data_IF_268249581682
#
_entry.id   IF_268249581682
#
_cell.length_a   1.000
_cell.length_b   1.000
_cell.length_c   1.000
_cell.angle_alpha   90.00
_cell.angle_beta   90.00
_cell.angle_gamma   90.00
#
_symmetry.space_group_name_H-M   'P 1'
#
loop_
_entity.id
_entity.type
_entity.pdbx_description
1 polymer ?
#
# COMPACT_ATOMS: atom_id res chain seq x y z
N UNK A 1 -2.07 13.47 -19.42
CA UNK A 1 -2.12 11.93 -18.90
C UNK A 1 -2.91 11.46 -19.55
N UNK A 2 -4.26 11.35 -19.27
CA UNK A 2 -5.50 10.44 -19.74
C UNK A 2 -5.22 10.12 -21.29
N UNK A 3 -5.26 11.17 -22.11
CA UNK A 3 -5.11 10.86 -23.41
C UNK A 3 -3.65 10.23 -24.03
N UNK A 4 -3.07 10.20 -23.09
CA UNK A 4 -1.16 10.08 -23.56
C UNK A 4 -1.26 8.73 -23.14
N UNK A 5 -1.16 8.63 -21.70
CA UNK A 5 -1.31 6.77 -21.08
C UNK A 5 -2.05 6.10 -20.84
N UNK A 6 -3.19 7.03 -19.85
CA UNK A 6 -4.70 6.44 -19.09
C UNK A 6 -4.97 5.27 -20.10
N UNK A 7 -5.87 6.09 -21.40
CA UNK A 7 -6.86 5.69 -21.91
C UNK A 7 -5.83 4.39 -23.15
N UNK A 8 -4.57 4.66 -23.31
CA UNK A 8 -3.90 3.43 -24.03
C UNK A 8 -3.43 2.53 -23.44
N UNK A 9 -3.26 2.71 -22.13
CA UNK A 9 -3.11 1.28 -21.14
C UNK A 9 -4.51 0.52 -21.09
N UNK A 10 -5.41 1.43 -20.63
CA UNK A 10 -6.65 0.72 -20.56
C UNK A 10 -7.14 -0.06 -21.68
N UNK A 11 -7.04 0.57 -22.93
CA UNK A 11 -7.45 -0.17 -24.21
C UNK A 11 -6.39 -1.41 -24.32
N UNK A 12 -5.02 -1.15 -24.11
CA UNK A 12 -4.80 -2.42 -24.12
C UNK A 12 -4.49 -3.73 -23.00
N UNK A 13 -5.26 -3.17 -21.86
CA UNK A 13 -6.20 -4.13 -21.03
C UNK A 13 -5.41 -4.39 -19.90
N UNK A 14 -4.69 -3.02 -19.49
CA UNK A 14 -3.68 -2.81 -18.63
C UNK A 14 -4.75 -1.81 -17.50
N UNK A 15 -4.70 -2.16 -16.46
CA UNK A 15 -5.20 -1.19 -15.19
C UNK A 15 -4.05 -0.50 -14.93
N UNK A 16 -4.65 0.82 -15.18
CA UNK A 16 -4.17 2.26 -14.34
C UNK A 16 -4.20 2.61 -13.22
N UNK A 17 -3.57 2.35 -11.96
CA UNK A 17 -3.62 2.76 -10.62
C UNK A 17 -2.76 4.20 -10.47
N UNK A 18 -4.30 4.44 -9.86
CA UNK A 18 -4.06 6.81 -9.28
C UNK A 18 -3.50 6.51 -8.08
N UNK A 19 -2.85 8.26 -7.85
CA UNK A 19 -2.59 7.76 -6.48
C UNK A 19 -3.46 9.12 -5.86
N UNK A 20 -3.93 8.79 -4.53
CA UNK A 20 -4.71 9.91 -3.54
C UNK A 20 -3.75 10.08 -2.37
N UNK A 21 -3.86 11.00 -2.03
CA UNK A 21 -2.93 11.32 -0.30
C UNK A 21 -3.47 12.16 0.22
N UNK A 22 -3.15 12.70 1.44
CA UNK A 22 -4.36 13.03 2.37
C UNK A 22 -4.37 14.60 2.43
N UNK A 23 -4.19 15.30 1.02
CA UNK A 23 -4.40 16.75 0.37
C UNK A 23 -5.36 16.17 -1.01
N UNK A 24 -5.82 15.40 -1.02
CA UNK A 24 -6.99 14.88 -1.92
C UNK A 24 -7.75 15.26 -1.56
N UNK A 25 -8.38 16.29 -1.67
CA UNK A 25 -10.02 16.90 -1.03
C UNK A 25 -11.12 16.24 -1.87
N UNK A 26 -12.21 16.29 -1.14
CA UNK A 26 -12.72 15.92 -1.97
C UNK A 26 -13.73 16.61 -3.90
N UNK A 27 -12.99 17.83 -3.84
CA UNK A 27 -13.03 18.74 -5.53
C UNK A 27 -12.17 17.61 -6.66
N UNK A 28 -11.00 17.55 -5.81
CA UNK A 28 -9.68 16.48 -6.66
C UNK A 28 -10.20 14.98 -6.72
N UNK A 29 -11.27 14.51 -5.65
CA UNK A 29 -11.21 12.94 -5.58
C UNK A 29 -11.88 12.44 -6.85
N UNK A 30 -13.16 13.04 -7.44
CA UNK A 30 -13.78 12.62 -8.61
C UNK A 30 -12.88 12.46 -10.19
N UNK A 31 -11.85 13.39 -10.26
CA UNK A 31 -10.69 13.83 -10.84
C UNK A 31 -9.78 12.60 -10.81
N UNK A 32 -9.77 12.12 -10.08
CA UNK A 32 -8.50 11.08 -9.50
C UNK A 32 -9.07 10.03 -9.59
N UNK A 33 -10.36 9.45 -9.68
CA UNK A 33 -11.38 8.58 -9.29
C UNK A 33 -11.96 7.92 -10.88
N UNK A 34 -11.77 8.79 -11.53
CA UNK A 34 -12.09 9.06 -13.42
C UNK A 34 -10.51 7.98 -13.83
N UNK A 35 -11.01 7.49 -14.84
CA UNK A 35 -10.21 6.02 -15.62
C UNK A 35 -9.59 5.55 -14.42
N UNK A 36 -9.56 5.72 -13.12
CA UNK A 36 -8.97 4.48 -12.12
C UNK A 36 -9.29 3.39 -12.39
N UNK A 37 -8.54 2.42 -12.55
CA UNK A 37 -8.78 0.96 -12.67
C UNK A 37 -7.85 -0.41 -11.08
N UNK A 38 -8.41 -1.52 -11.30
CA UNK A 38 -7.89 -1.84 -10.55
C UNK A 38 -7.75 -1.85 -9.06
N UNK A 39 -7.75 -0.57 -8.41
CA UNK A 39 -7.37 -0.04 -6.97
C UNK A 39 -7.05 1.20 -6.97
N UNK A 40 -7.31 2.09 -6.03
CA UNK A 40 -6.60 3.37 -5.24
C UNK A 40 -5.49 2.91 -4.33
N UNK A 41 -4.10 3.55 -4.94
CA UNK A 41 -3.14 3.70 -4.12
C UNK A 41 -3.18 4.83 -3.08
N UNK A 42 -3.76 5.06 -2.19
CA UNK A 42 -3.51 6.02 -1.26
C UNK A 42 -2.17 5.65 -0.52
N UNK A 43 -1.81 6.68 -0.29
CA UNK A 43 -0.47 7.44 -0.11
C UNK A 43 -0.15 8.47 0.69
N UNK A 44 0.46 8.66 2.22
CA UNK A 44 0.33 9.68 2.61
C UNK A 44 2.13 10.03 2.71
N UNK A 45 2.58 10.88 2.32
CA UNK A 45 3.84 12.13 2.28
C UNK A 45 3.93 12.40 3.62
N UNK A 46 3.55 11.28 4.96
CA UNK A 46 4.50 12.16 6.26
C UNK A 46 5.99 11.34 6.06
N UNK A 47 6.84 12.49 5.70
CA UNK A 47 8.33 11.76 5.57
C UNK A 47 8.93 12.54 4.60
N UNK A 48 8.80 14.01 4.39
CA UNK A 48 9.55 14.94 3.98
C UNK A 48 9.96 15.85 5.08
N UNK A 49 9.05 15.71 6.31
CA UNK A 49 9.81 15.94 7.44
C UNK A 49 9.70 15.43 8.92
N UNK A 50 10.79 14.47 9.14
CA UNK A 50 11.31 13.24 9.70
C UNK A 50 10.12 13.48 11.03
N UNK A 51 10.09 11.87 11.59
CA UNK A 51 10.37 12.06 12.50
C UNK A 51 8.57 11.21 13.12
N UNK A 52 7.47 11.48 12.44
CA UNK A 52 6.08 10.92 12.71
C UNK A 52 5.74 9.31 12.25
N UNK A 53 5.90 8.00 12.71
CA UNK A 53 5.19 7.07 12.67
C UNK A 53 3.33 7.64 12.13
N UNK A 54 3.05 7.39 11.17
CA UNK A 54 1.48 8.24 11.05
C UNK A 54 0.59 7.60 11.42
N UNK A 55 -0.17 8.26 11.82
CA UNK A 55 -1.62 8.06 12.90
C UNK A 55 -2.39 6.97 12.13
N UNK A 56 -2.53 5.73 12.17
CA UNK A 56 -3.65 4.89 11.61
C UNK A 56 -5.16 5.19 11.58
N UNK A 57 -5.52 6.28 12.80
CA UNK A 57 -6.68 6.47 12.58
C UNK A 57 -6.82 7.27 12.11
N UNK A 58 -6.44 8.76 11.41
CA UNK A 58 -6.29 9.34 9.98
C UNK A 58 -6.36 8.95 8.60
N UNK A 59 -5.76 7.52 8.82
CA UNK A 59 -5.67 7.04 7.24
C UNK A 59 -6.88 6.23 7.37
N UNK A 60 -7.40 5.41 8.23
CA UNK A 60 -8.67 4.85 8.35
C UNK A 60 -9.66 5.91 7.96
N UNK A 61 -9.97 7.42 8.37
CA UNK A 61 -10.78 8.28 8.48
C UNK A 61 -10.49 8.97 6.93
N UNK A 62 -9.21 8.91 6.29
CA UNK A 62 -9.23 9.60 4.76
C UNK A 62 -9.97 8.10 3.68
N UNK A 63 -9.19 7.14 3.90
CA UNK A 63 -9.59 5.61 3.32
C UNK A 63 -11.23 6.05 3.36
N UNK A 64 -11.78 5.34 4.34
CA UNK A 64 -13.18 5.86 4.35
C UNK A 64 -13.87 6.77 3.98
N UNK A 65 -13.57 7.82 3.71
CA UNK A 65 -14.18 9.21 2.79
C UNK A 65 -13.96 8.78 1.71
N UNK A 66 -12.91 8.37 0.78
CA UNK A 66 -12.78 7.99 -0.42
C UNK A 66 -13.69 6.74 -0.66
N UNK A 67 -13.79 5.47 0.46
CA UNK A 67 -14.74 4.31 -0.18
C UNK A 67 -16.17 4.94 -0.33
N UNK A 68 -16.69 6.12 0.25
CA UNK A 68 -18.01 6.51 0.22
C UNK A 68 -18.31 7.13 -1.35
N UNK A 69 -17.04 7.61 -2.19
CA UNK A 69 -17.35 7.95 -3.31
C UNK A 69 -17.08 6.80 -4.77
N UNK A 70 -16.48 5.41 -4.35
CA UNK A 70 -16.12 4.56 -5.27
C UNK A 70 -16.08 2.98 -4.43
N UNK A 71 -16.23 2.38 -5.86
CA UNK A 71 -16.12 0.84 -5.33
C UNK A 71 -14.80 0.19 -5.74
N UNK A 72 -13.93 0.99 -6.05
CA UNK A 72 -12.59 0.29 -6.13
C UNK A 72 -12.06 -0.03 -4.55
N UNK A 73 -11.47 -1.29 -5.09
CA UNK A 73 -10.12 -1.52 -3.56
C UNK A 73 -9.56 0.00 -3.03
N UNK A 74 -9.13 0.04 -1.90
CA UNK A 74 -7.92 1.00 -1.55
C UNK A 74 -6.99 0.41 -0.92
N UNK A 75 -5.86 0.18 -1.36
CA UNK A 75 -4.73 -0.07 -0.77
C UNK A 75 -4.02 0.98 -0.58
N UNK A 76 -3.69 0.86 0.82
CA UNK A 76 -2.55 2.10 1.47
C UNK A 76 -0.72 1.33 1.56
N UNK A 77 -0.25 2.04 0.98
CA UNK A 77 1.29 2.08 1.26
C UNK A 77 1.38 3.59 1.94
N UNK A 78 1.89 2.91 3.45
CA UNK A 78 2.73 4.13 4.17
C UNK A 78 3.99 3.51 5.36
N UNK A 79 5.05 2.76 4.56
CA UNK A 79 6.20 3.32 5.32
C UNK A 79 5.88 1.74 6.37
N UNK A 80 4.77 0.71 5.69
CA UNK A 80 4.85 -0.47 6.70
C UNK A 80 6.31 -1.01 7.00
N UNK A 81 6.56 -1.93 7.64
CA UNK A 81 7.51 -2.40 7.94
C UNK A 81 7.46 -3.46 9.02
N UNK A 82 6.13 -3.58 9.86
CA UNK A 82 6.35 -4.86 10.67
C UNK A 82 4.75 -5.67 10.29
N UNK A 83 4.42 -6.66 10.78
CA UNK A 83 3.24 -7.25 10.44
C UNK A 83 2.41 -6.39 11.68
N UNK A 84 2.52 -5.66 12.85
CA UNK A 84 1.67 -5.19 13.73
C UNK A 84 1.77 -4.19 12.65
N UNK A 85 1.86 -3.08 11.98
CA UNK A 85 1.88 -1.86 11.00
C UNK A 85 1.10 -2.58 10.39
N UNK A 86 1.07 -3.84 9.56
CA UNK A 86 0.19 -4.09 8.34
C UNK A 86 -0.97 -4.73 8.64
N UNK A 87 -1.48 -5.08 10.18
CA UNK A 87 -2.42 -5.30 10.56
C UNK A 87 -3.21 -3.93 11.15
N UNK A 88 -2.74 -3.41 11.50
CA UNK A 88 -3.22 -1.75 11.79
C UNK A 88 -3.56 -0.83 10.72
N UNK A 89 -3.18 -1.44 9.57
CA UNK A 89 -3.72 -0.39 8.51
C UNK A 89 -4.97 -1.19 7.90
N UNK A 90 -4.12 -2.79 7.56
CA UNK A 90 -5.78 -3.11 6.92
C UNK A 90 -7.08 -3.17 7.93
N UNK A 91 -6.87 -2.95 8.99
CA UNK A 91 -8.31 -2.44 9.63
C UNK A 91 -9.57 -1.82 8.56
N UNK A 92 -9.05 -1.02 7.93
CA UNK A 92 -9.47 0.70 7.27
C UNK A 92 -8.94 0.65 5.92
N UNK A 93 -8.73 -0.69 5.54
CA UNK A 93 -8.24 -0.97 4.24
C UNK A 93 -8.40 -1.90 3.33
N UNK A 94 -8.48 -1.93 1.78
CA UNK A 94 -8.59 -3.40 1.28
C UNK A 94 -7.11 -4.25 1.25
N UNK A 95 -6.50 -3.44 0.78
CA UNK A 95 -5.09 -3.49 0.99
C UNK A 95 -3.59 -2.94 1.80
N UNK A 96 -2.69 -3.72 2.28
CA UNK A 96 -1.52 -2.74 1.76
C UNK A 96 -0.31 -3.17 1.61
N UNK A 97 0.35 -2.22 1.32
CA UNK A 97 1.80 -1.94 0.37
C UNK A 97 2.90 -2.03 0.83
N UNK A 98 3.78 -2.60 0.41
CA UNK A 98 5.15 -2.65 1.62
C UNK A 98 6.28 -2.63 0.44
N UNK A 99 6.74 -1.31 0.48
CA UNK A 99 8.01 -1.52 -0.77
C UNK A 99 9.50 -1.26 0.22
N UNK A 100 9.58 -0.38 1.07
CA UNK A 100 10.87 0.11 2.03
C UNK A 100 11.51 -1.32 2.80
N UNK A 101 10.76 -1.19 3.31
CA UNK A 101 10.78 -2.85 4.33
C UNK A 101 11.30 -3.86 3.26
N UNK A 102 11.03 -4.47 2.27
CA UNK A 102 11.92 -5.23 1.01
C UNK A 102 12.74 -5.20 1.10
N UNK A 103 12.93 -3.59 0.11
CA UNK A 103 14.23 -3.27 -0.22
C UNK A 103 15.35 -3.12 0.98
N UNK A 104 15.07 -2.83 2.27
CA UNK A 104 15.89 -2.88 3.17
C UNK A 104 16.64 -4.05 3.37
N UNK A 105 15.62 -4.80 3.58
CA UNK A 105 16.39 -6.64 3.81
C UNK A 105 17.33 -6.55 2.35
N UNK A 106 16.60 -6.17 1.63
CA UNK A 106 17.81 -6.47 0.37
C UNK A 106 18.90 -6.02 0.64
N UNK A 107 18.89 -4.54 0.96
CA UNK A 107 20.15 -4.03 1.08
C UNK A 107 20.79 -4.79 2.12
N UNK A 108 20.77 -5.07 3.36
CA UNK A 108 20.92 -5.40 4.67
C UNK A 108 22.01 -6.51 4.28
N UNK A 109 21.30 -7.73 3.59
CA UNK A 109 21.64 -8.69 2.71
C UNK A 109 23.03 -8.89 1.89
N UNK A 110 22.73 -7.80 1.10
CA UNK A 110 24.23 -7.61 0.23
C UNK A 110 25.16 -7.27 0.95
N UNK A 111 25.29 -6.22 2.00
CA UNK A 111 26.10 -5.44 2.79
C UNK A 111 26.99 -6.71 3.75
N UNK A 112 26.11 -7.71 3.85
CA UNK A 112 26.69 -8.96 4.47
C UNK A 112 27.91 -9.78 3.94
N UNK A 113 28.94 -9.35 3.99
CA UNK A 113 29.84 -10.89 3.37
C UNK A 113 29.52 -12.41 3.48
N UNK A 114 29.54 -12.57 1.62
CA UNK A 114 28.99 -14.04 1.53
C UNK A 114 27.54 -14.00 1.89
N UNK A 115 26.58 -13.16 1.51
CA UNK A 115 25.51 -13.40 1.57
C UNK A 115 25.40 -13.74 -0.08
N UNK A 116 24.70 -14.87 -0.60
CA UNK A 116 24.38 -15.80 -1.89
C UNK A 116 22.95 -14.94 -2.28
N UNK A 117 22.74 -15.25 -3.56
CA UNK A 117 20.89 -14.55 -3.92
C UNK A 117 20.37 -15.52 -2.98
N UNK A 118 20.57 -16.98 -2.59
CA UNK A 118 19.32 -17.30 -1.70
C UNK A 118 19.30 -17.53 -0.20
N UNK A 119 20.09 -16.74 -0.11
CA UNK A 119 20.04 -16.07 1.80
C UNK A 119 19.15 -14.72 1.77
N UNK A 120 19.29 -13.54 0.47
CA UNK A 120 18.65 -12.70 0.00
C UNK A 120 16.84 -13.12 -0.21
N UNK A 121 16.74 -14.17 -1.21
CA UNK A 121 15.39 -14.38 -1.18
C UNK A 121 14.97 -15.29 -0.06
N UNK A 122 15.50 -15.42 0.91
CA UNK A 122 15.50 -16.68 2.37
C UNK A 122 14.66 -15.31 2.95
N UNK A 123 15.14 -14.34 3.18
CA UNK A 123 15.32 -12.90 4.03
C UNK A 123 13.94 -12.58 3.43
N UNK A 124 13.67 -12.16 2.53
CA UNK A 124 12.35 -11.25 1.85
C UNK A 124 11.50 -12.22 1.93
N UNK A 125 11.40 -13.02 1.41
CA UNK A 125 10.57 -14.62 1.77
C UNK A 125 9.69 -14.50 2.99
N UNK A 126 10.61 -14.45 4.38
CA UNK A 126 10.07 -14.64 5.32
C UNK A 126 9.64 -13.28 5.58
N UNK A 127 9.81 -12.21 5.13
CA UNK A 127 9.02 -11.09 5.88
C UNK A 127 7.79 -11.11 5.10
N UNK A 128 7.88 -11.32 3.77
CA UNK A 128 6.30 -11.50 2.98
C UNK A 128 5.38 -13.16 3.78
N UNK A 129 5.94 -13.35 4.10
CA UNK A 129 4.98 -14.55 5.26
C UNK A 129 5.25 -14.22 6.14
N UNK A 130 5.33 -13.32 7.06
CA UNK A 130 5.23 -12.47 8.41
C UNK A 130 3.98 -11.71 8.32
N UNK A 131 4.18 -10.61 7.17
CA UNK A 131 3.00 -9.57 6.84
C UNK A 131 1.83 -10.63 6.63
N UNK A 132 1.84 -11.50 5.51
CA UNK A 132 0.47 -12.33 4.64
C UNK A 132 0.05 -13.01 5.88
N UNK A 133 1.00 -13.57 7.02
CA UNK A 133 0.25 -14.21 8.20
C UNK A 133 -0.71 -13.09 9.23
N UNK A 134 0.22 -12.22 9.51
CA UNK A 134 -0.29 -11.37 10.59
C UNK A 134 -1.81 -10.89 9.42
N UNK A 135 -2.00 -10.87 8.48
CA UNK A 135 -3.21 -10.15 7.66
C UNK A 135 -4.27 -11.47 7.45
N UNK A 136 -3.69 -12.69 7.54
CA UNK A 136 -4.89 -13.85 6.99
C UNK A 136 -5.57 -14.31 8.55
N UNK A 137 -4.75 -13.74 9.94
CA UNK A 137 -4.96 -14.40 11.36
C UNK A 137 -6.53 -13.37 11.80
N UNK A 138 -6.11 -12.59 10.39
CA UNK A 138 -7.99 -11.63 11.06
C UNK A 138 -9.24 -11.88 10.24
N UNK A 139 -8.99 -12.84 9.25
CA UNK A 139 -10.37 -13.28 8.93
C UNK A 139 -10.95 -14.60 9.63
N UNK A 140 -10.08 -15.43 10.69
CA UNK A 140 -10.43 -16.17 11.44
C UNK A 140 -10.96 -15.50 12.76
N UNK A 141 -10.90 -14.56 13.19
CA UNK A 141 -11.90 -13.92 14.49
C UNK A 141 -13.20 -13.20 13.88
N UNK A 142 -13.15 -13.09 12.52
CA UNK A 142 -14.59 -12.35 12.49
C UNK A 142 -15.68 -13.06 12.06
N UNK A 143 -15.49 -14.77 11.94
CA UNK A 143 -16.70 -15.39 12.12
C UNK A 143 -16.82 -16.12 13.65
N UNK A 144 -17.74 -14.89 14.21
CA UNK A 144 -18.19 -15.46 15.39
C UNK A 144 -19.41 -14.54 16.30
#
# INVERSE_FOLDING_TARGET
>A
EDEEICIPALEAGLNFIRLATPTTDDRRLPAVLAHTSGFLYYVSIAGITGTAAPDPSAVHAHVARIKESTELPVAVGFGVKTPEQARIIAQGADGVVVGSALVEIIRQALEKSGAGRDDIVEKVTTLVEQLATALRTRDSMTVG
#
